data_IF_374785166894
#
_entry.id   IF_374785166894
#
_cell.length_a   1.000
_cell.length_b   1.000
_cell.length_c   1.000
_cell.angle_alpha   90.00
_cell.angle_beta   90.00
_cell.angle_gamma   90.00
#
_symmetry.space_group_name_H-M   'P 1'
#
loop_
_entity.id
_entity.type
_entity.pdbx_description
1 polymer ?
#
# COMPACT_ATOMS: atom_id res chain seq x y z
N UNK A 1 2.42 7.61 15.35
CA UNK A 1 2.45 7.35 13.78
C UNK A 1 4.18 7.91 13.48
N UNK A 2 5.20 7.83 13.12
CA UNK A 2 6.26 8.49 12.64
C UNK A 2 6.03 8.08 11.11
N UNK A 3 5.26 9.10 10.36
CA UNK A 3 5.39 9.59 8.77
C UNK A 3 6.82 9.92 8.69
N UNK A 4 8.30 9.63 8.79
CA UNK A 4 9.11 10.45 8.61
C UNK A 4 10.20 9.60 7.20
N UNK A 5 10.16 10.73 6.49
CA UNK A 5 10.65 10.33 5.72
C UNK A 5 12.41 10.94 5.85
N UNK A 6 13.27 10.58 4.74
CA UNK A 6 14.85 10.27 5.23
C UNK A 6 14.96 11.56 4.84
N UNK A 7 14.86 12.42 6.16
CA UNK A 7 15.33 13.82 6.55
C UNK A 7 14.31 14.56 7.85
N UNK A 8 13.78 13.64 8.39
CA UNK A 8 12.72 14.06 9.48
C UNK A 8 11.71 14.79 9.33
N UNK A 9 11.51 15.36 8.37
CA UNK A 9 10.36 16.31 7.86
C UNK A 9 9.42 15.26 7.36
N UNK A 10 7.44 15.07 7.77
CA UNK A 10 6.87 14.39 7.20
C UNK A 10 6.74 14.80 5.66
N UNK A 11 6.67 13.82 4.86
CA UNK A 11 6.56 13.79 3.73
C UNK A 11 4.92 13.15 3.40
N UNK A 12 4.77 13.60 1.86
CA UNK A 12 3.27 13.29 1.61
C UNK A 12 3.51 12.15 1.73
N UNK A 13 4.16 11.04 0.54
CA UNK A 13 4.20 9.72 -0.18
C UNK A 13 4.17 8.68 1.30
N UNK A 14 4.47 8.80 2.06
CA UNK A 14 4.34 7.68 3.68
C UNK A 14 2.90 7.38 3.91
N UNK A 15 2.70 8.47 3.88
CA UNK A 15 1.10 8.99 4.57
C UNK A 15 -0.02 8.04 3.91
N UNK A 16 -0.65 8.22 2.39
CA UNK A 16 -0.83 7.54 1.61
C UNK A 16 -1.04 5.78 1.64
N UNK A 17 0.53 5.71 1.37
CA UNK A 17 1.28 4.27 1.93
C UNK A 17 0.94 3.22 2.82
N UNK A 18 0.48 4.10 3.97
CA UNK A 18 0.19 3.51 5.30
C UNK A 18 -1.62 3.49 5.51
N UNK A 19 -2.57 4.33 4.85
CA UNK A 19 -3.43 4.25 4.59
C UNK A 19 -3.72 2.92 3.61
N UNK A 20 -3.00 2.70 2.36
CA UNK A 20 -3.30 1.62 1.55
C UNK A 20 -2.66 0.52 2.11
N UNK A 21 -1.81 -0.05 3.06
CA UNK A 21 -1.28 -1.11 3.97
C UNK A 21 -2.55 -1.51 4.66
N UNK A 22 -3.17 -0.35 5.34
CA UNK A 22 -4.26 -1.09 6.65
C UNK A 22 -5.71 -1.41 5.69
N UNK A 23 -5.87 0.02 4.77
CA UNK A 23 -7.20 -0.61 4.44
C UNK A 23 -6.98 -2.09 3.23
N UNK A 24 -5.83 -2.41 2.52
CA UNK A 24 -5.65 -3.49 1.96
C UNK A 24 -6.10 -4.18 2.66
N UNK A 25 -5.43 -4.89 3.99
CA UNK A 25 -5.27 -5.83 4.81
C UNK A 25 -6.56 -5.93 5.38
N UNK A 26 -7.60 -4.86 5.39
CA UNK A 26 -8.69 -4.76 6.17
C UNK A 26 -10.10 -5.54 5.09
N UNK A 27 -9.85 -4.76 3.28
CA UNK A 27 -10.41 -5.77 2.58
C UNK A 27 -10.26 -7.10 1.95
N UNK A 28 -8.67 -7.82 2.88
CA UNK A 28 -8.91 -9.14 2.81
C UNK A 28 -9.17 -9.73 3.75
N UNK A 29 -9.01 -9.04 5.23
CA UNK A 29 -9.98 -9.94 6.34
C UNK A 29 -11.48 -10.29 5.90
N UNK A 30 -11.76 -8.78 5.17
CA UNK A 30 -13.41 -9.50 5.01
C UNK A 30 -13.87 -9.92 3.83
N UNK A 31 -13.14 -9.86 2.78
CA UNK A 31 -13.69 -10.66 1.38
C UNK A 31 -12.73 -12.13 1.06
N UNK A 32 -11.85 -12.11 1.47
CA UNK A 32 -10.40 -13.12 0.99
C UNK A 32 -9.58 -12.86 -0.08
N UNK A 33 -9.91 -11.46 -0.82
CA UNK A 33 -9.34 -10.97 -1.87
C UNK A 33 -8.65 -9.95 -1.65
N UNK A 34 -7.65 -9.75 -2.51
CA UNK A 34 -6.41 -8.64 -2.27
C UNK A 34 -6.35 -7.93 -3.08
N UNK A 35 -6.67 -6.21 -2.87
CA UNK A 35 -7.33 -5.26 -3.31
C UNK A 35 -5.89 -4.37 -3.07
N UNK A 36 -5.31 -3.63 -4.08
CA UNK A 36 -4.37 -2.66 -3.85
C UNK A 36 -4.09 -0.54 -4.29
N UNK A 37 -5.83 -0.72 -5.01
CA UNK A 37 -6.15 0.35 -5.89
C UNK A 37 -6.48 1.34 -4.80
N UNK A 38 -5.98 2.21 -3.68
CA UNK A 38 -6.33 2.77 -3.02
C UNK A 38 -7.75 3.52 -3.42
N UNK A 39 -8.27 4.04 -4.20
CA UNK A 39 -9.49 4.28 -4.81
C UNK A 39 -10.59 3.32 -4.70
N UNK A 40 -10.56 2.08 -4.89
CA UNK A 40 -11.58 1.51 -5.19
C UNK A 40 -11.55 0.87 -3.36
N UNK A 41 -10.37 0.60 -2.50
CA UNK A 41 -10.32 0.08 -1.26
C UNK A 41 -11.09 1.71 -0.33
N UNK A 42 -11.08 3.13 -0.66
CA UNK A 42 -12.03 4.06 -0.17
C UNK A 42 -13.21 3.88 -0.25
N UNK A 43 -13.79 3.58 -1.88
CA UNK A 43 -15.07 3.31 -2.01
C UNK A 43 -15.68 2.30 -1.34
N UNK A 44 -15.43 1.27 -0.55
CA UNK A 44 -15.93 0.35 0.45
C UNK A 44 -15.75 0.46 1.90
N UNK A 45 -14.72 1.29 2.54
CA UNK A 45 -14.14 1.89 3.50
C UNK A 45 -14.96 2.33 4.44
N UNK A 46 -15.99 3.07 3.43
CA UNK A 46 -16.94 4.13 4.69
C UNK A 46 -15.97 5.64 4.52
N UNK A 47 -16.62 6.12 6.00
CA UNK A 47 -15.91 7.42 6.54
C UNK A 47 -14.56 7.83 7.11
N UNK A 48 -13.46 8.80 6.20
CA UNK A 48 -13.11 9.05 5.15
C UNK A 48 -11.83 9.20 5.53
N UNK A 49 -11.19 7.68 4.21
CA UNK A 49 -9.88 8.16 2.89
C UNK A 49 -9.72 9.36 3.08
N UNK A 50 -8.83 10.28 3.68
CA UNK A 50 -9.10 12.12 3.23
C UNK A 50 -8.17 11.97 2.01
N UNK A 51 -9.53 12.38 0.77
CA UNK A 51 -9.36 12.25 -0.23
C UNK A 51 -8.65 13.51 -1.23
N UNK A 52 -8.26 13.94 -0.03
CA UNK A 52 -7.43 15.33 -0.74
C UNK A 52 -5.75 14.53 -0.84
N UNK A 53 -5.73 12.99 -0.10
CA UNK A 53 -4.32 12.58 0.04
C UNK A 53 -4.25 11.54 -1.88
N UNK A 54 -5.79 10.82 -2.20
CA UNK A 54 -5.60 10.22 -3.59
C UNK A 54 -5.10 11.77 -4.59
N UNK A 55 -5.90 12.57 -4.15
CA UNK A 55 -5.05 13.97 -5.02
C UNK A 55 -4.15 14.22 -5.17
N UNK A 56 -3.41 14.06 -4.24
CA UNK A 56 -1.66 14.27 -3.96
C UNK A 56 -0.97 13.44 -4.51
N UNK A 57 -1.31 11.97 -4.42
CA UNK A 57 -1.13 10.92 -5.36
C UNK A 57 -1.33 11.12 -6.86
N UNK A 58 -2.28 11.31 -7.49
CA UNK A 58 -2.51 11.40 -8.71
C UNK A 58 -1.50 13.02 -9.54
N UNK A 59 -1.46 13.75 -8.72
CA UNK A 59 -0.85 15.36 -9.45
C UNK A 59 0.67 15.08 -9.25
N UNK A 60 0.65 14.10 -8.85
CA UNK A 60 2.41 13.41 -8.65
C UNK A 60 3.16 14.49 -7.67
N UNK A 61 2.79 15.02 -6.83
CA UNK A 61 3.01 15.72 -5.77
C UNK A 61 3.69 14.79 -4.18
N UNK A 62 3.93 13.84 -4.43
CA UNK A 62 4.34 12.64 -3.47
C UNK A 62 5.36 12.84 -2.70
N UNK A 63 6.00 14.03 -3.43
CA UNK A 63 7.73 13.87 -2.70
C UNK A 63 7.48 15.26 -1.64
N UNK A 64 5.95 16.26 -2.35
CA UNK A 64 6.44 17.48 -1.90
C UNK A 64 6.00 17.41 0.22
N UNK A 65 6.00 18.38 0.96
CA UNK A 65 6.10 18.41 2.29
C UNK A 65 4.41 18.24 2.52
N UNK A 66 4.26 17.47 3.82
CA UNK A 66 2.56 17.35 4.10
C UNK A 66 1.93 18.85 4.10
N UNK A 67 1.02 19.11 3.42
CA UNK A 67 0.24 20.35 4.25
C UNK A 67 -0.50 20.05 5.50
N UNK A 68 0.60 20.84 6.54
CA UNK A 68 -0.31 20.78 8.06
C UNK A 68 0.14 19.52 8.77
N UNK A 69 -0.63 19.61 9.77
CA UNK A 69 -0.44 18.56 10.74
C UNK A 69 -0.85 16.97 10.87
N UNK A 70 0.47 16.11 10.85
CA UNK A 70 -0.22 14.66 10.61
C UNK A 70 -0.80 14.39 11.12
N UNK A 71 -1.05 14.76 12.78
CA UNK A 71 -2.41 14.40 13.46
C UNK A 71 -3.59 14.64 13.30
N UNK A 72 -3.97 15.17 12.51
CA UNK A 72 -5.31 15.81 11.43
C UNK A 72 -5.98 14.08 11.16
N UNK A 73 -4.93 13.56 11.12
CA UNK A 73 -4.61 11.82 9.76
C UNK A 73 -5.05 10.53 11.15
N UNK A 74 -4.76 10.87 12.19
CA UNK A 74 -3.93 10.15 13.51
C UNK A 74 -5.29 9.43 13.77
N UNK A 75 -6.66 10.50 14.28
CA UNK A 75 -8.16 9.46 14.58
C UNK A 75 -8.39 8.61 13.42
N UNK A 76 -8.38 8.86 12.53
CA UNK A 76 -9.00 8.10 10.69
C UNK A 76 -8.07 7.24 10.85
N UNK A 77 -6.66 6.67 11.05
CA UNK A 77 -5.69 5.82 10.92
C UNK A 77 -6.44 4.37 12.27
N UNK A 78 -6.75 5.53 12.89
CA UNK A 78 -6.68 4.84 14.33
C UNK A 78 -8.33 3.51 14.55
N UNK A 79 -9.05 4.56 13.99
CA UNK A 79 -10.37 3.68 13.80
C UNK A 79 -10.25 2.76 12.71
N UNK A 80 -9.27 3.09 11.43
CA UNK A 80 -9.17 1.85 10.74
C UNK A 80 -8.46 0.60 10.96
N UNK A 81 -7.79 0.68 12.08
CA UNK A 81 -6.65 -0.02 13.17
C UNK A 81 -7.66 -1.06 14.19
N UNK A 82 -8.68 -0.50 14.74
CA UNK A 82 -9.87 -1.19 15.44
C UNK A 82 -10.40 -1.65 14.60
N UNK A 83 -10.77 -1.25 13.03
CA UNK A 83 -11.82 -2.19 12.39
C UNK A 83 -10.76 -3.62 11.52
N UNK A 84 -9.65 -3.30 11.20
CA UNK A 84 -8.83 -4.44 10.71
C UNK A 84 -8.62 -5.31 12.11
N UNK A 85 -8.61 -5.12 13.40
CA UNK A 85 -8.49 -5.82 14.40
C UNK A 85 -9.52 -6.67 14.47
N UNK A 86 -10.81 -6.18 14.35
CA UNK A 86 -11.82 -6.79 14.98
C UNK A 86 -12.20 -7.66 13.34
N UNK A 87 -11.92 -7.18 12.16
CA UNK A 87 -12.32 -8.33 11.06
C UNK A 87 -11.50 -9.52 10.85
N UNK A 88 -9.87 -9.14 11.75
CA UNK A 88 -8.74 -10.64 12.11
C UNK A 88 -9.54 -11.39 12.85
N UNK A 89 -10.05 -11.30 14.33
CA UNK A 89 -10.86 -11.71 15.11
C UNK A 89 -12.01 -13.01 14.25
N UNK A 90 -12.42 -12.43 13.23
CA UNK A 90 -13.92 -13.03 12.62
C UNK A 90 -13.60 -13.43 11.06
N UNK A 91 -12.27 -13.22 10.55
CA UNK A 91 -11.86 -13.91 9.37
C UNK A 91 -12.02 -14.60 9.16
N UNK A 92 -12.39 -15.88 8.01
CA UNK A 92 -12.44 -17.32 7.38
C UNK A 92 -10.99 -17.76 6.86
N UNK A 93 -10.06 -16.46 6.82
CA UNK A 93 -8.79 -16.99 6.25
C UNK A 93 -7.51 -17.49 7.39
N UNK A 94 -6.90 -18.56 6.82
CA UNK A 94 -6.29 -19.37 7.48
C UNK A 94 -5.23 -18.85 8.24
N UNK A 95 -4.95 -18.94 9.82
CA UNK A 95 -4.40 -17.87 10.23
C UNK A 95 -2.97 -18.65 10.52
N UNK A 96 -2.44 -19.18 9.30
CA UNK A 96 -1.12 -19.57 8.99
C UNK A 96 -0.97 -20.17 7.58
N UNK A 97 0.13 -19.26 6.56
CA UNK A 97 0.55 -19.69 5.37
C UNK A 97 1.78 -21.21 5.30
N UNK A 98 1.33 -21.84 4.54
CA UNK A 98 2.41 -23.42 4.65
C UNK A 98 3.43 -23.11 4.43
N UNK A 99 4.18 -23.82 4.68
CA UNK A 99 5.78 -23.44 4.58
C UNK A 99 6.39 -23.34 3.62
N UNK A 100 5.93 -24.24 2.51
CA UNK A 100 6.46 -23.92 0.74
C UNK A 100 5.78 -22.92 0.29
N UNK A 101 4.63 -22.30 0.46
CA UNK A 101 4.48 -21.05 -0.40
C UNK A 101 5.03 -19.95 0.70
N UNK A 102 5.47 -20.24 2.10
CA UNK A 102 6.71 -18.97 2.30
C UNK A 102 7.85 -18.96 1.66
N UNK A 103 8.18 -20.23 1.45
CA UNK A 103 9.45 -20.77 0.47
C UNK A 103 9.80 -20.37 -0.63
N UNK A 104 7.95 -20.41 -1.30
CA UNK A 104 8.22 -19.68 -2.76
C UNK A 104 7.87 -18.63 -2.99
N UNK A 105 7.53 -17.85 -2.23
CA UNK A 105 7.26 -16.37 -2.26
C UNK A 105 8.80 -15.39 -2.08
N UNK A 106 9.45 -16.08 -1.26
CA UNK A 106 11.01 -15.89 -1.03
C UNK A 106 12.05 -16.01 -1.75
N UNK A 107 11.94 -17.30 -2.60
CA UNK A 107 12.43 -17.37 -3.42
C UNK A 107 12.17 -16.86 -5.09
N UNK A 108 11.15 -16.79 -5.39
CA UNK A 108 10.84 -15.44 -6.76
C UNK A 108 11.33 -14.21 -6.13
N UNK A 109 11.07 -13.44 -4.94
CA UNK A 109 11.52 -12.57 -4.26
C UNK A 109 12.78 -12.41 -4.53
N UNK A 110 14.25 -12.83 -4.51
CA UNK A 110 14.98 -13.34 -4.38
C UNK A 110 15.81 -13.05 -5.55
N UNK A 111 14.53 -13.97 -6.86
CA UNK A 111 15.23 -14.17 -7.83
C UNK A 111 15.05 -13.09 -9.07
N UNK A 112 13.52 -12.01 -7.92
CA UNK A 112 13.28 -10.95 -8.84
C UNK A 112 14.31 -9.90 -8.69
N UNK A 113 14.71 -9.92 -7.91
CA UNK A 113 15.94 -8.89 -7.55
C UNK A 113 17.24 -8.97 -7.98
N UNK A 114 17.85 -10.47 -7.96
CA UNK A 114 18.58 -11.02 -8.40
C UNK A 114 18.80 -10.64 -10.18
N UNK A 115 17.72 -11.12 -10.96
CA UNK A 115 17.54 -11.15 -12.18
C UNK A 115 17.36 -9.39 -12.81
N UNK A 116 17.26 -8.65 -11.99
CA UNK A 116 16.49 -7.31 -12.03
C UNK A 116 18.26 -6.56 -13.09
N UNK A 117 19.27 -7.46 -12.94
CA UNK A 117 20.80 -6.99 -13.83
C UNK A 117 20.77 -8.00 -15.35
N UNK A 118 19.88 -8.05 -16.04
CA UNK A 118 20.01 -8.53 -17.38
C UNK A 118 19.23 -7.38 -18.48
N UNK A 119 19.94 -6.23 -18.42
CA UNK A 119 19.18 -5.51 -19.57
C UNK A 119 20.54 -5.13 -20.40
N UNK A 120 20.89 -6.17 -21.23
CA UNK A 120 21.15 -6.08 -22.54
C UNK A 120 20.95 -4.65 -23.79
N UNK A 121 21.30 -4.21 -24.38
CA UNK A 121 21.12 -3.19 -25.00
C UNK A 121 19.83 -3.94 -26.03
N UNK A 122 18.90 -3.67 -26.10
CA UNK A 122 17.56 -4.32 -26.70
C UNK A 122 16.54 -3.31 -27.93
N UNK A 123 17.69 -2.79 -29.19
CA UNK A 123 17.37 -1.95 -29.82
C UNK A 123 15.66 -2.26 -30.22
N UNK A 124 15.12 -1.69 -29.68
CA UNK A 124 13.39 -2.03 -30.37
C UNK A 124 13.49 -1.11 -32.08
N UNK A 125 13.60 -1.62 -33.22
CA UNK A 125 13.76 -1.44 -34.33
C UNK A 125 11.89 -1.17 -34.98
N UNK A 126 11.36 0.09 -34.64
CA UNK A 126 10.27 -0.17 -35.06
C UNK A 126 10.13 -0.55 -36.43
N UNK A 127 9.71 -1.19 -36.80
CA UNK A 127 9.14 -1.37 -38.44
C UNK A 127 7.61 -0.55 -38.59
N UNK A 128 7.31 0.33 -38.99
CA UNK A 128 6.29 0.73 -39.59
C UNK A 128 6.16 0.31 -40.73
N UNK A 129 4.30 0.17 -40.76
CA UNK A 129 3.82 -0.32 -42.43
C UNK A 129 4.28 1.08 -42.98
#
# INVERSE_FOLDING_TARGET
MEAVGKGGEPRLKPLPDAFRTVLTGLHLMCSGETEAHLERLNAEAGPPFPTELIAFTRSGCEKEPLPGSLGVYHPAYEALLRQLAAAKETTQLPGEVAPSVQAAVSDWGARARLGGSSTGSGQWVATAL
#
